data_IF_501082994183
#
_entry.id   IF_501082994183
#
_cell.length_a   1.000
_cell.length_b   1.000
_cell.length_c   1.000
_cell.angle_alpha   90.00
_cell.angle_beta   90.00
_cell.angle_gamma   90.00
#
_symmetry.space_group_name_H-M   'P 1'
#
loop_
_entity.id
_entity.type
_entity.pdbx_description
1 polymer ?
#
# COMPACT_ATOMS: atom_id res chain seq x y z
N UNK A 1 -31.09 6.90 -3.34
CA UNK A 1 -30.03 6.98 -1.91
C UNK A 1 -29.46 8.21 -2.29
N UNK A 2 -29.60 8.71 -1.13
CA UNK A 2 -28.54 10.43 -1.22
C UNK A 2 -27.56 10.31 -0.35
N UNK A 3 -27.70 9.55 1.24
CA UNK A 3 -26.28 9.23 2.05
C UNK A 3 -26.20 7.89 2.25
N UNK A 4 -24.97 7.46 2.20
CA UNK A 4 -24.72 6.30 2.55
C UNK A 4 -22.95 6.33 4.08
N UNK A 5 -23.88 6.10 5.13
CA UNK A 5 -23.36 5.54 6.12
C UNK A 5 -22.40 4.32 6.11
N UNK A 6 -20.59 4.80 6.69
CA UNK A 6 -19.76 4.01 6.62
C UNK A 6 -19.54 3.40 7.53
N UNK A 7 -19.21 2.20 8.61
CA UNK A 7 -18.56 2.47 9.73
C UNK A 7 -17.36 2.09 9.99
N UNK A 8 -16.79 3.18 10.10
CA UNK A 8 -15.09 3.43 10.68
C UNK A 8 -14.76 2.78 11.70
N UNK A 9 -13.03 2.47 12.30
CA UNK A 9 -12.62 2.48 13.47
C UNK A 9 -12.52 3.98 14.17
N UNK A 10 -13.15 4.11 15.55
CA UNK A 10 -12.69 5.75 16.40
C UNK A 10 -11.49 6.44 16.02
N UNK A 11 -10.11 5.88 15.73
CA UNK A 11 -8.93 6.11 15.79
C UNK A 11 -8.44 6.29 14.06
N UNK A 12 -9.84 6.29 12.98
CA UNK A 12 -9.35 6.33 11.73
C UNK A 12 -8.70 7.95 11.54
N UNK A 13 -8.13 7.99 10.65
CA UNK A 13 -7.50 9.81 10.30
C UNK A 13 -7.09 9.48 8.70
N UNK A 14 -7.14 10.66 8.47
CA UNK A 14 -6.37 10.91 7.45
C UNK A 14 -7.47 10.28 5.91
N UNK A 15 -8.92 10.38 6.34
CA UNK A 15 -10.02 9.82 5.49
C UNK A 15 -10.18 10.31 4.36
N UNK A 16 -9.70 9.74 3.28
CA UNK A 16 -10.23 10.21 1.55
C UNK A 16 -11.30 9.87 0.76
N UNK A 17 -12.35 10.56 0.41
CA UNK A 17 -13.15 10.25 -0.28
C UNK A 17 -13.32 10.31 -1.93
N UNK A 18 -12.76 9.52 -2.95
CA UNK A 18 -12.61 9.69 -4.18
C UNK A 18 -13.28 9.34 -4.96
N UNK A 19 -13.88 8.97 -5.85
CA UNK A 19 -14.08 8.72 -7.30
C UNK A 19 -13.18 8.69 -8.66
N UNK A 20 -13.35 8.04 -9.47
CA UNK A 20 -12.73 8.30 -10.72
C UNK A 20 -12.18 9.79 -11.34
N UNK A 21 -12.97 11.12 -11.40
CA UNK A 21 -12.92 11.99 -11.62
C UNK A 21 -11.46 12.64 -10.62
N UNK A 22 -11.99 12.39 -9.26
CA UNK A 22 -11.39 13.21 -8.29
C UNK A 22 -11.72 12.94 -7.04
N UNK A 23 -11.22 13.92 -5.98
CA UNK A 23 -12.01 13.56 -4.79
C UNK A 23 -13.46 14.58 -4.78
N UNK A 24 -14.00 14.01 -3.62
CA UNK A 24 -15.71 14.28 -3.39
C UNK A 24 -15.23 15.03 -2.05
N UNK A 25 -16.05 15.75 -1.93
CA UNK A 25 -16.15 16.94 -0.41
C UNK A 25 -17.19 16.72 -0.12
N UNK A 26 -18.24 16.10 -0.53
CA UNK A 26 -19.74 15.82 0.23
C UNK A 26 -19.55 14.62 1.26
N UNK A 27 -18.82 14.97 2.27
CA UNK A 27 -19.04 13.61 3.28
C UNK A 27 -18.46 14.73 4.71
N UNK A 28 -19.51 13.46 5.52
CA UNK A 28 -19.33 13.95 6.93
C UNK A 28 -18.99 13.10 7.75
N UNK A 29 -18.67 13.22 9.09
CA UNK A 29 -18.25 12.41 10.15
C UNK A 29 -18.84 12.62 11.41
N UNK A 30 -19.13 11.60 12.12
CA UNK A 30 -19.75 11.67 12.82
C UNK A 30 -19.53 10.85 14.05
N UNK A 31 -18.36 11.13 15.03
CA UNK A 31 -17.48 10.45 15.81
C UNK A 31 -18.96 10.35 17.13
N UNK A 32 -18.82 8.56 17.55
CA UNK A 32 -19.36 7.95 18.29
C UNK A 32 -18.67 7.38 19.14
N UNK A 33 -18.59 7.01 20.66
CA UNK A 33 -18.14 6.20 21.68
C UNK A 33 -17.87 5.20 21.16
N UNK A 34 -16.49 4.52 20.76
CA UNK A 34 -15.93 3.14 20.46
C UNK A 34 -16.40 3.23 18.34
N UNK A 35 -16.50 4.10 18.04
CA UNK A 35 -16.74 3.99 16.42
C UNK A 35 -17.15 5.32 16.01
N UNK A 36 -16.60 5.94 14.54
CA UNK A 36 -16.69 6.68 13.68
C UNK A 36 -17.57 6.19 12.62
N UNK A 37 -18.89 6.91 12.55
CA UNK A 37 -19.82 7.25 10.91
C UNK A 37 -19.30 7.82 10.04
N UNK A 38 -18.78 7.50 9.02
CA UNK A 38 -18.79 8.25 7.99
C UNK A 38 -19.56 8.05 6.78
N UNK A 39 -19.91 9.00 6.79
CA UNK A 39 -21.53 9.68 6.05
C UNK A 39 -20.96 10.04 4.15
N UNK A 40 -20.34 8.95 3.49
CA UNK A 40 -20.77 9.36 2.44
C UNK A 40 -21.51 10.18 1.19
N UNK A 41 -21.57 10.92 0.22
CA UNK A 41 -22.92 11.66 -0.49
C UNK A 41 -22.07 11.59 -1.85
N UNK A 42 -22.59 10.89 -2.73
CA UNK A 42 -22.01 10.54 -4.45
C UNK A 42 -22.57 11.79 -5.05
N UNK A 43 -21.54 12.02 -5.83
CA UNK A 43 -22.06 13.39 -6.48
C UNK A 43 -23.61 13.74 -7.08
N UNK A 44 -24.13 12.64 -7.31
CA UNK A 44 -25.55 12.17 -7.54
C UNK A 44 -26.48 11.62 -7.05
N UNK A 45 -27.73 11.79 -7.08
CA UNK A 45 -28.71 10.99 -6.14
C UNK A 45 -28.45 9.45 -6.80
N UNK A 46 -28.65 8.48 -6.37
CA UNK A 46 -28.82 6.88 -6.91
C UNK A 46 -29.93 6.90 -6.83
N UNK A 47 -30.67 6.66 -8.04
CA UNK A 47 -32.19 6.43 -8.88
C UNK A 47 -32.13 4.69 -9.24
N UNK A 48 -32.92 3.79 -9.34
CA UNK A 48 -33.28 2.39 -10.21
C UNK A 48 -32.34 2.36 -11.56
N UNK A 49 -31.27 1.52 -11.13
CA UNK A 49 -30.52 1.29 -12.28
C UNK A 49 -29.24 2.03 -12.26
N UNK A 50 -29.02 2.82 -11.62
CA UNK A 50 -27.79 3.87 -12.01
C UNK A 50 -26.87 3.15 -10.95
N UNK A 51 -25.55 3.61 -11.53
CA UNK A 51 -24.48 2.67 -10.46
C UNK A 51 -23.34 4.15 -10.07
N UNK A 52 -22.71 3.86 -9.01
CA UNK A 52 -21.85 4.65 -8.83
C UNK A 52 -20.62 4.07 -8.15
N UNK A 53 -19.27 4.31 -8.65
CA UNK A 53 -18.33 3.83 -8.19
C UNK A 53 -17.30 4.75 -7.29
N UNK A 54 -16.39 4.27 -6.29
CA UNK A 54 -16.10 5.56 -5.57
C UNK A 54 -15.22 4.69 -4.55
N UNK A 55 -13.62 5.01 -3.84
CA UNK A 55 -12.77 4.56 -3.51
C UNK A 55 -13.09 5.51 -2.10
N UNK A 56 -12.76 4.84 -1.02
CA UNK A 56 -12.63 5.22 0.62
C UNK A 56 -10.97 5.07 1.15
N UNK A 57 -10.44 5.81 1.31
CA UNK A 57 -9.09 5.42 2.35
C UNK A 57 -9.09 5.90 3.24
N UNK A 58 -8.21 5.27 4.18
CA UNK A 58 -7.85 5.73 5.95
C UNK A 58 -6.95 5.34 6.16
N UNK A 59 -6.26 5.69 7.25
CA UNK A 59 -5.29 5.14 7.67
C UNK A 59 -5.42 4.96 9.09
N UNK A 60 -4.85 4.00 9.79
CA UNK A 60 -5.05 3.88 11.38
C UNK A 60 -3.91 3.58 11.72
N UNK A 61 -3.72 4.55 13.44
CA UNK A 61 -2.32 3.79 14.44
C UNK A 61 -2.20 2.47 14.61
N UNK A 62 -0.78 2.77 13.84
CA UNK A 62 -0.03 1.01 13.83
C UNK A 62 0.17 0.47 15.48
N UNK A 63 0.65 1.25 16.32
CA UNK A 63 1.07 0.86 17.95
C UNK A 63 -0.28 -0.21 18.63
N UNK A 64 -1.38 0.29 18.13
CA UNK A 64 -2.52 -0.50 19.05
C UNK A 64 -3.16 -1.73 18.35
N UNK A 65 -2.53 -2.16 17.31
CA UNK A 65 -2.65 -3.59 16.17
C UNK A 65 -1.97 -4.12 15.81
N UNK A 66 -0.30 -3.14 16.05
CA UNK A 66 0.79 -4.44 16.00
C UNK A 66 1.51 -4.78 16.99
N UNK A 67 1.10 -6.07 17.28
CA UNK A 67 1.79 -6.88 18.56
C UNK A 67 2.90 -7.95 18.14
N UNK A 68 3.97 -8.08 18.90
CA UNK A 68 5.46 -8.48 18.95
C UNK A 68 5.03 -10.05 20.00
N UNK A 69 5.28 -11.20 19.66
CA UNK A 69 5.34 -12.18 20.52
C UNK A 69 7.03 -12.37 21.11
N UNK A 70 7.06 -13.00 22.41
CA UNK A 70 8.54 -13.12 23.14
C UNK A 70 9.19 -13.69 22.10
N UNK A 71 8.79 -14.57 21.42
CA UNK A 71 9.32 -15.43 20.18
C UNK A 71 9.60 -14.73 19.07
N UNK A 72 9.67 -13.35 19.23
CA UNK A 72 9.79 -12.99 17.35
C UNK A 72 8.85 -12.39 16.11
N UNK A 73 7.77 -13.65 17.05
CA UNK A 73 6.62 -13.54 16.17
C UNK A 73 5.43 -12.26 16.52
N UNK A 74 5.13 -11.52 14.79
CA UNK A 74 4.13 -10.26 14.76
C UNK A 74 2.86 -10.54 14.51
N UNK A 75 2.46 -10.39 15.31
CA UNK A 75 0.63 -10.27 14.77
C UNK A 75 0.02 -9.14 14.85
N UNK A 76 -1.22 -9.00 13.76
CA UNK A 76 -1.90 -7.85 13.36
C UNK A 76 -3.33 -7.97 13.86
N UNK A 77 -3.97 -7.25 14.43
CA UNK A 77 -5.63 -7.67 14.37
C UNK A 77 -6.19 -6.51 13.91
N UNK A 78 -7.15 -6.29 12.63
CA UNK A 78 -7.92 -5.77 12.12
C UNK A 78 -9.71 -6.00 11.93
N UNK A 79 -10.18 -5.00 12.29
CA UNK A 79 -11.61 -5.37 11.81
C UNK A 79 -11.76 -5.23 10.33
N UNK A 80 -12.62 -5.70 9.34
CA UNK A 80 -12.85 -5.56 8.26
C UNK A 80 -14.16 -4.43 8.39
N UNK A 81 -13.82 -3.54 7.58
CA UNK A 81 -14.62 -2.51 7.44
C UNK A 81 -16.15 -2.67 6.75
N UNK A 82 -17.02 -2.20 7.18
CA UNK A 82 -18.30 -2.56 7.30
C UNK A 82 -19.46 -1.39 7.13
N UNK A 83 -20.57 -1.92 6.08
CA UNK A 83 -21.03 -0.55 5.59
C UNK A 83 -22.31 -0.80 6.62
N UNK A 84 -22.72 0.99 6.93
CA UNK A 84 -23.73 0.74 8.28
C UNK A 84 -25.32 0.54 7.39
N UNK A 85 -25.12 0.10 6.15
CA UNK A 85 -26.65 -0.47 5.77
C UNK A 85 -26.89 -1.95 5.24
N UNK A 86 -27.86 -2.05 5.22
CA UNK A 86 -28.10 -3.70 4.71
C UNK A 86 -28.00 -3.37 3.39
N UNK A 87 -26.16 -3.78 3.02
CA UNK A 87 -25.85 -4.01 1.33
C UNK A 87 -26.00 -5.66 1.39
N UNK A 88 -26.29 -6.02 0.44
CA UNK A 88 -25.81 -6.97 -0.30
C UNK A 88 -24.18 -7.03 -1.24
N UNK A 89 -23.48 -7.54 -0.69
CA UNK A 89 -22.47 -7.76 -1.58
C UNK A 89 -21.94 -8.48 -2.41
N UNK A 90 -22.24 -8.56 -4.02
CA UNK A 90 -22.22 -10.15 -5.03
C UNK A 90 -20.85 -10.39 -5.04
N UNK A 91 -19.92 -9.48 -4.85
CA UNK A 91 -18.32 -9.96 -4.94
C UNK A 91 -17.61 -9.10 -3.99
N UNK A 92 -16.91 -10.07 -3.27
CA UNK A 92 -16.44 -9.42 -2.16
C UNK A 92 -14.67 -9.49 -2.17
N UNK A 93 -13.92 -9.03 -2.35
CA UNK A 93 -12.45 -9.31 -2.50
C UNK A 93 -11.88 -8.25 -1.36
N UNK A 94 -10.55 -9.08 -0.49
CA UNK A 94 -10.14 -8.21 0.50
C UNK A 94 -8.69 -9.01 0.15
N UNK A 95 -7.44 -7.84 -0.12
CA UNK A 95 -6.50 -8.44 0.11
C UNK A 95 -5.71 -7.56 1.05
N UNK A 96 -4.78 -8.50 1.53
CA UNK A 96 -4.19 -7.62 2.93
C UNK A 96 -2.50 -8.08 2.72
N UNK A 97 -2.27 -6.57 2.50
CA UNK A 97 -0.29 -6.55 1.75
C UNK A 97 0.14 -6.43 3.11
N UNK A 98 0.97 -7.78 3.18
CA UNK A 98 2.28 -7.77 4.63
C UNK A 98 3.43 -6.69 3.81
N UNK A 99 4.10 -6.11 4.84
CA UNK A 99 5.21 -5.61 4.53
C UNK A 99 6.62 -6.39 4.17
N UNK A 100 7.56 -6.01 2.90
CA UNK A 100 8.25 -6.67 2.05
C UNK A 100 9.31 -7.44 3.09
N UNK A 101 9.59 -8.78 2.50
CA UNK A 101 10.35 -9.85 3.55
C UNK A 101 10.01 -10.37 4.43
N UNK A 102 8.32 -9.96 4.79
CA UNK A 102 7.50 -11.17 5.77
C UNK A 102 7.39 -12.36 5.18
N UNK A 103 7.40 -13.53 6.48
CA UNK A 103 6.66 -14.48 6.45
C UNK A 103 5.74 -14.97 6.92
N UNK A 104 4.00 -15.54 6.10
CA UNK A 104 3.07 -15.53 6.87
C UNK A 104 3.12 -16.69 7.70
N UNK A 105 2.53 -16.97 9.17
CA UNK A 105 3.01 -18.15 9.66
C UNK A 105 1.24 -19.20 9.37
N UNK A 106 0.27 -17.90 9.92
CA UNK A 106 -1.30 -18.12 10.19
C UNK A 106 -2.20 -16.83 9.83
N UNK A 107 -3.27 -17.28 9.92
CA UNK A 107 -4.82 -16.07 9.32
C UNK A 107 -5.68 -16.88 9.98
N UNK A 108 -6.54 -16.10 11.08
CA UNK A 108 -7.85 -16.92 11.81
C UNK A 108 -8.78 -16.54 10.92
N UNK A 109 -8.63 -15.59 9.50
CA UNK A 109 -9.82 -15.61 8.54
C UNK A 109 -10.12 -16.96 7.40
N UNK A 110 -10.59 -17.88 8.08
CA UNK A 110 -11.25 -18.70 7.88
C UNK A 110 -12.71 -19.42 8.07
N UNK A 111 -13.43 -18.35 7.62
CA UNK A 111 -14.79 -18.90 6.98
C UNK A 111 -15.27 -19.33 5.79
N UNK A 112 -16.57 -19.90 6.40
CA UNK A 112 -17.24 -20.72 5.41
C UNK A 112 -18.07 -19.88 4.00
N UNK A 113 -17.48 -20.07 2.71
CA UNK A 113 -17.69 -19.15 1.87
C UNK A 113 -16.51 -18.29 1.41
N UNK A 114 -15.56 -17.99 1.96
CA UNK A 114 -14.59 -17.15 2.09
C UNK A 114 -13.17 -18.44 1.50
N UNK A 115 -12.76 -18.25 0.36
CA UNK A 115 -11.18 -18.52 -0.47
C UNK A 115 -10.16 -17.81 -0.12
N UNK A 116 -9.46 -18.40 0.77
CA UNK A 116 -7.99 -17.58 0.96
C UNK A 116 -6.98 -17.94 -0.26
N UNK A 117 -6.42 -17.03 -0.66
CA UNK A 117 -5.13 -17.66 -1.69
C UNK A 117 -3.74 -16.47 -1.13
N UNK A 118 -2.95 -17.06 -1.61
CA UNK A 118 -1.62 -16.36 -1.18
C UNK A 118 -0.55 -15.93 -2.74
N UNK A 119 -0.86 -14.19 -2.80
CA UNK A 119 -0.09 -14.02 -3.62
C UNK A 119 0.95 -12.86 -3.41
N UNK A 120 1.99 -12.50 -4.41
CA UNK A 120 2.62 -11.67 -4.20
C UNK A 120 2.64 -10.21 -5.20
N UNK A 121 3.16 -9.32 -4.14
CA UNK A 121 2.83 -7.97 -4.95
C UNK A 121 4.07 -7.17 -4.95
N UNK A 122 4.24 -6.13 -5.72
CA UNK A 122 5.28 -5.72 -5.87
C UNK A 122 4.97 -4.11 -5.87
N UNK A 123 5.58 -3.35 -4.21
CA UNK A 123 5.03 -2.42 -3.90
C UNK A 123 6.30 -1.52 -4.70
N UNK A 124 6.08 -0.40 -4.79
CA UNK A 124 6.80 1.15 -5.77
C UNK A 124 8.08 1.34 -4.56
N UNK A 125 9.45 0.84 -4.73
CA UNK A 125 10.59 0.85 -4.43
C UNK A 125 10.95 -0.30 -3.79
N UNK A 126 10.23 -1.14 -4.14
CA UNK A 126 10.01 -2.44 -3.75
C UNK A 126 11.50 -3.54 -4.49
N UNK A 127 12.23 -3.80 -3.25
CA UNK A 127 13.46 -4.79 -3.58
C UNK A 127 12.79 -6.31 -3.79
N UNK A 128 12.30 -6.77 -2.38
CA UNK A 128 11.67 -8.29 -2.34
C UNK A 128 10.19 -8.07 -3.07
N UNK A 129 9.47 -9.24 -2.98
CA UNK A 129 7.56 -9.06 -3.13
C UNK A 129 7.47 -9.06 -1.71
N UNK A 130 6.19 -8.74 -1.39
CA UNK A 130 5.38 -8.43 -0.52
C UNK A 130 4.54 -9.69 -0.80
N UNK A 131 4.54 -10.33 0.40
CA UNK A 131 3.58 -11.58 0.82
C UNK A 131 2.22 -11.19 0.31
N UNK A 132 1.19 -11.02 0.11
CA UNK A 132 -0.81 -10.97 -0.10
C UNK A 132 -1.62 -12.13 0.29
N UNK A 133 -2.37 -11.65 1.18
CA UNK A 133 -3.21 -12.60 1.28
C UNK A 133 -4.71 -12.72 1.10
N UNK A 134 -5.42 -13.11 -0.08
CA UNK A 134 -6.37 -12.49 -1.15
C UNK A 134 -7.40 -13.68 -0.54
N UNK A 135 -8.66 -13.10 0.21
CA UNK A 135 -9.62 -13.39 0.40
C UNK A 135 -10.42 -13.26 -0.24
N UNK A 136 -11.57 -14.37 -1.07
CA UNK A 136 -12.64 -14.15 -2.20
C UNK A 136 -13.82 -14.63 -1.52
N UNK A 137 -15.42 -13.43 -1.72
CA UNK A 137 -16.17 -14.02 -1.62
C UNK A 137 -16.94 -13.92 -2.74
N UNK A 138 -18.16 -14.63 -2.65
CA UNK A 138 -19.89 -14.19 -3.26
C UNK A 138 -20.87 -14.40 -2.75
N UNK A 139 -21.76 -13.19 -2.96
CA UNK A 139 -22.81 -13.19 -1.90
C UNK A 139 -22.81 -13.16 -0.93
N UNK A 140 -22.01 -11.84 -0.08
CA UNK A 140 -21.89 -11.99 0.95
C UNK A 140 -22.84 -10.64 1.73
N UNK A 141 -23.43 -11.68 3.11
CA UNK A 141 -24.09 -10.66 3.35
C UNK A 141 -23.35 -9.39 4.36
N UNK A 142 -23.09 -7.97 4.73
CA UNK A 142 -22.50 -7.00 5.18
C UNK A 142 -22.19 -7.32 7.11
N UNK A 143 -23.27 -8.34 7.79
CA UNK A 143 -22.85 -8.71 9.04
C UNK A 143 -22.11 -9.84 9.75
N UNK A 144 -21.58 -10.68 7.83
CA UNK A 144 -20.47 -11.39 8.20
C UNK A 144 -19.01 -10.73 7.81
N UNK A 145 -18.72 -9.61 7.91
CA UNK A 145 -17.94 -8.83 7.57
C UNK A 145 -16.91 -8.04 8.51
N UNK A 146 -18.04 -8.07 9.83
CA UNK A 146 -17.60 -7.30 11.62
C UNK A 146 -16.36 -7.84 11.95
N UNK A 147 -15.99 -9.41 11.71
CA UNK A 147 -15.81 -9.96 12.27
C UNK A 147 -13.72 -9.65 12.07
N UNK A 148 -13.08 -9.44 13.36
CA UNK A 148 -11.49 -9.12 13.92
C UNK A 148 -10.63 -10.43 12.86
N UNK A 149 -9.90 -9.84 12.01
CA UNK A 149 -8.70 -10.63 11.68
C UNK A 149 -7.22 -10.47 12.29
N UNK A 150 -7.21 -11.50 12.67
CA UNK A 150 -5.85 -12.06 13.18
C UNK A 150 -4.84 -12.68 12.26
N UNK A 151 -3.41 -11.94 12.34
CA UNK A 151 -2.74 -12.17 11.43
C UNK A 151 -1.64 -11.93 11.97
N UNK A 152 -0.83 -13.55 11.71
CA UNK A 152 0.64 -14.00 12.50
C UNK A 152 1.67 -14.24 11.35
N UNK A 153 2.61 -13.42 11.84
CA UNK A 153 4.16 -13.29 10.21
C UNK A 153 5.25 -13.21 11.15
N UNK A 154 5.88 -13.57 10.55
CA UNK A 154 7.75 -13.04 10.74
C UNK A 154 8.11 -12.16 10.60
N UNK A 155 8.56 -10.97 10.59
CA UNK A 155 9.28 -9.91 9.87
C UNK A 155 10.34 -9.41 10.84
N UNK A 156 11.92 -8.98 10.49
CA UNK A 156 12.78 -9.03 10.69
C UNK A 156 13.16 -7.47 10.27
N UNK A 157 13.34 -6.39 10.99
CA UNK A 157 13.39 -5.05 10.91
C UNK A 157 14.65 -4.65 10.53
N UNK A 158 15.35 -5.44 10.93
CA UNK A 158 17.24 -5.20 10.03
C UNK A 158 16.90 -5.68 8.70
N UNK A 159 16.56 -6.85 8.52
CA UNK A 159 16.52 -7.22 6.95
C UNK A 159 16.59 -6.30 6.11
N UNK A 160 15.15 -5.78 6.26
CA UNK A 160 14.18 -4.74 5.41
C UNK A 160 14.42 -3.61 5.23
N UNK A 161 15.30 -2.70 6.55
CA UNK A 161 15.52 -1.54 6.71
C UNK A 161 17.13 -1.83 6.25
N UNK A 162 17.84 -3.05 5.96
CA UNK A 162 19.58 -3.24 5.64
C UNK A 162 19.05 -2.91 4.21
N UNK A 163 18.30 -3.78 3.26
CA UNK A 163 18.21 -4.17 2.29
C UNK A 163 18.04 -2.34 1.50
N UNK A 164 17.15 -1.76 1.92
CA UNK A 164 16.59 -1.03 1.71
C UNK A 164 17.91 0.13 1.59
N UNK A 165 18.27 0.60 2.53
CA UNK A 165 19.12 1.43 2.96
C UNK A 165 20.49 1.24 1.80
N UNK A 166 20.44 -0.41 1.89
CA UNK A 166 21.86 -0.65 1.34
C UNK A 166 21.70 -0.36 -0.48
N UNK A 167 20.12 -0.63 -1.07
CA UNK A 167 20.10 -0.38 -2.43
C UNK A 167 20.17 0.93 -2.69
N UNK A 168 19.29 1.94 -1.73
CA UNK A 168 19.80 3.11 -2.25
C UNK A 168 21.28 3.88 -2.07
N UNK A 169 22.34 3.49 -1.17
CA UNK A 169 23.69 3.63 -1.41
C UNK A 169 24.29 2.94 -2.50
N UNK A 170 23.60 1.69 -2.78
CA UNK A 170 24.58 1.29 -4.28
C UNK A 170 24.08 1.94 -5.01
N UNK A 171 22.77 2.31 -5.70
CA UNK A 171 22.45 2.96 -7.00
C UNK A 171 23.53 4.99 -6.72
N UNK A 172 23.46 5.48 -5.48
CA UNK A 172 24.14 6.10 -5.43
C UNK A 172 25.57 6.19 -6.02
N UNK A 173 26.82 5.35 -5.03
CA UNK A 173 27.87 4.78 -5.46
C UNK A 173 28.15 4.55 -7.17
N UNK A 174 26.74 3.88 -7.95
CA UNK A 174 26.80 3.43 -9.21
C UNK A 174 27.17 4.97 -10.02
N UNK A 175 26.11 5.92 -9.67
CA UNK A 175 25.77 7.52 -10.43
C UNK A 175 27.44 7.87 -10.05
N UNK A 176 27.82 7.85 -8.96
CA UNK A 176 29.24 8.68 -8.50
C UNK A 176 30.52 8.12 -9.39
N UNK A 177 30.14 6.63 -9.57
CA UNK A 177 31.25 6.00 -10.75
C UNK A 177 31.11 6.26 -11.57
N UNK A 178 30.22 6.26 -12.16
CA UNK A 178 29.66 6.53 -13.88
C UNK A 178 30.22 8.06 -14.20
N UNK A 179 30.03 8.66 -12.77
CA UNK A 179 30.52 10.57 -13.00
C UNK A 179 32.00 10.31 -13.54
N UNK A 180 32.67 9.41 -12.63
CA UNK A 180 34.33 9.54 -12.60
C UNK A 180 34.77 9.04 -13.65
N UNK A 181 34.21 8.22 -14.04
CA UNK A 181 34.19 7.49 -15.43
C UNK A 181 34.03 8.31 -16.65
N UNK A 182 32.76 9.06 -16.63
CA UNK A 182 33.03 9.88 -17.81
C UNK A 182 34.10 11.42 -17.53
N UNK A 183 34.17 11.88 -16.95
CA UNK A 183 35.37 12.68 -16.21
C UNK A 183 36.80 11.89 -17.06
N UNK A 184 36.55 11.24 -16.56
CA UNK A 184 38.24 10.39 -17.07
C UNK A 184 38.18 10.24 -18.43
N UNK A 185 37.35 9.72 -18.95
CA UNK A 185 37.11 9.60 -20.58
C UNK A 185 37.29 10.62 -21.42
N UNK A 186 36.66 11.81 -20.34
CA UNK A 186 36.55 13.33 -20.87
C UNK A 186 37.55 14.07 -21.34
N UNK A 187 38.73 13.79 -19.92
CA UNK A 187 39.86 14.10 -19.81
C UNK A 187 41.03 13.57 -20.92
N UNK A 188 40.89 12.09 -20.74
CA UNK A 188 41.53 11.15 -22.20
C UNK A 188 41.46 11.73 -23.16
N UNK A 189 40.19 12.36 -23.59
CA UNK A 189 39.35 12.48 -25.44
C UNK A 189 40.37 13.95 -25.04
N UNK A 190 40.29 15.17 -24.09
CA UNK A 190 40.70 15.87 -24.32
C UNK A 190 42.20 16.35 -24.51
N UNK A 191 43.20 14.92 -24.02
CA UNK A 191 44.43 14.68 -24.21
C UNK A 191 44.82 14.04 -25.38
N UNK A 192 44.34 13.41 -26.46
CA UNK A 192 44.14 13.41 -27.52
C UNK A 192 43.68 14.29 -28.40
N UNK A 193 43.12 14.87 -28.33
CA UNK A 193 43.07 16.13 -29.22
C UNK A 193 43.98 17.21 -29.28
N UNK A 194 44.52 17.61 -28.23
CA UNK A 194 45.83 18.46 -28.04
C UNK A 194 46.80 18.29 -28.88
N UNK A 195 47.53 17.32 -28.95
CA UNK A 195 49.10 16.82 -29.81
C UNK A 195 48.47 17.45 -31.34
N UNK A 196 47.48 16.80 -31.64
CA UNK A 196 46.97 17.32 -33.05
C UNK A 196 47.37 18.87 -33.52
N UNK A 197 46.81 19.71 -32.39
CA UNK A 197 47.06 21.64 -32.63
C UNK A 197 47.87 21.75 -32.74
N UNK A 198 48.98 20.90 -31.76
CA UNK A 198 50.49 21.13 -31.71
C UNK A 198 51.72 20.90 -32.55
N UNK A 199 50.77 19.87 -33.93
CA UNK A 199 52.35 19.59 -35.03
C UNK A 199 51.40 20.16 -35.88
N UNK A 200 49.95 21.25 -36.46
CA UNK A 200 49.78 22.33 -37.34
C UNK A 200 50.54 23.47 -37.07
N UNK A 201 50.60 23.93 -36.03
CA UNK A 201 51.58 25.15 -36.06
C UNK A 201 52.70 25.12 -35.31
N UNK A 202 53.54 23.62 -35.93
CA UNK A 202 54.72 23.44 -36.77
C UNK A 202 54.94 23.22 -38.25
N UNK A 203 54.18 23.29 -38.95
CA UNK A 203 53.78 23.65 -40.60
C UNK A 203 53.05 24.14 -41.39
N UNK A 204 53.10 25.71 -40.47
CA UNK A 204 53.46 26.93 -40.67
C UNK A 204 54.36 27.61 -40.68
#
# INVERSE_FOLDING_TARGET
MKDMPFILPSDAYDVTYRDEVGLISTSDFIEHEGMTIFNCRPRYPVFGGWASSFEIHYKLPIADRLHKTKSGVHYVELKVGQLALDAITSSFKMDIVLPETSKLLAHNYNKIGFKTSILTFRTNLGIFDSPVIQITSNNVLDDLLGDEIKIEFEYSLTQSFMSKCFFLYMVFQLLFIAFICYKLVRAFISKLIKPSKALDKKLQ
#
